data_IF_852780667817
#
_entry.id   IF_852780667817
#
_cell.length_a   1.000
_cell.length_b   1.000
_cell.length_c   1.000
_cell.angle_alpha   90.00
_cell.angle_beta   90.00
_cell.angle_gamma   90.00
#
_symmetry.space_group_name_H-M   'P 1'
#
loop_
_entity.id
_entity.type
_entity.pdbx_description
1 polymer ?
#
# COMPACT_ATOMS: atom_id res chain seq x y z
N UNK A 1 -10.27 7.11 -18.20
CA UNK A 1 -10.19 5.72 -18.68
C UNK A 1 -10.28 5.45 -20.50
N UNK A 2 -9.58 4.49 -21.15
CA UNK A 2 -8.83 3.98 -22.23
C UNK A 2 -9.67 4.80 -23.20
N UNK A 3 -9.35 5.63 -23.93
CA UNK A 3 -10.47 5.95 -24.96
C UNK A 3 -9.61 6.04 -26.61
N UNK A 4 -9.92 6.21 -27.81
CA UNK A 4 -9.57 6.67 -28.73
C UNK A 4 -8.69 7.99 -28.88
N UNK A 5 -9.62 8.74 -28.29
CA UNK A 5 -9.33 10.31 -27.51
C UNK A 5 -8.27 10.44 -26.36
N UNK A 6 -8.01 9.36 -25.64
CA UNK A 6 -7.21 9.58 -24.79
C UNK A 6 -6.60 8.16 -24.36
N UNK A 7 -5.41 7.56 -25.08
CA UNK A 7 -4.44 6.61 -25.06
C UNK A 7 -3.85 6.15 -24.05
N UNK A 8 -3.74 6.38 -22.90
CA UNK A 8 -3.74 5.99 -21.74
C UNK A 8 -4.07 4.90 -21.04
N UNK A 9 -3.63 3.51 -21.65
CA UNK A 9 -4.09 2.55 -21.25
C UNK A 9 -3.71 2.32 -19.63
N UNK A 10 -2.18 2.92 -19.27
CA UNK A 10 -2.31 2.42 -17.94
C UNK A 10 -2.63 3.29 -16.65
N UNK A 11 -3.14 4.48 -17.20
CA UNK A 11 -3.87 5.36 -16.20
C UNK A 11 -4.54 4.64 -15.37
N UNK A 12 -5.38 3.41 -15.59
CA UNK A 12 -6.19 2.87 -14.84
C UNK A 12 -5.65 2.10 -13.60
N UNK A 13 -4.42 1.70 -14.14
CA UNK A 13 -3.70 1.64 -12.94
C UNK A 13 -3.05 2.38 -11.20
N UNK A 14 -3.32 3.58 -11.90
CA UNK A 14 -2.77 5.14 -10.80
C UNK A 14 -3.68 4.71 -9.21
N UNK A 15 -4.91 3.77 -9.07
CA UNK A 15 -5.62 4.09 -7.67
C UNK A 15 -4.70 2.44 -7.18
N UNK A 16 -4.17 1.61 -7.85
CA UNK A 16 -3.52 0.23 -7.44
C UNK A 16 -2.06 0.89 -6.79
N UNK A 17 -1.27 1.97 -7.68
CA UNK A 17 -0.38 2.63 -6.98
C UNK A 17 -0.20 3.33 -5.99
N UNK A 18 -1.29 4.28 -5.86
CA UNK A 18 -1.38 5.43 -4.90
C UNK A 18 -1.76 4.35 -3.23
N UNK A 19 -2.87 3.42 -3.46
CA UNK A 19 -2.94 2.76 -2.61
C UNK A 19 -2.21 1.38 -2.34
N UNK A 20 -0.96 1.26 -2.98
CA UNK A 20 -0.41 0.17 -2.94
C UNK A 20 0.00 -0.31 -1.46
N UNK A 21 0.55 0.36 -0.57
CA UNK A 21 1.06 0.30 0.65
C UNK A 21 0.19 -0.17 1.64
N UNK A 22 -1.20 0.09 1.41
CA UNK A 22 -1.97 0.27 2.49
C UNK A 22 -3.23 -1.65 2.20
N UNK A 23 -2.82 -1.77 0.90
CA UNK A 23 -3.59 -2.21 -0.12
C UNK A 23 -2.74 -4.01 0.10
N UNK A 24 -1.35 -3.49 -0.30
CA UNK A 24 -0.17 -4.51 0.45
C UNK A 24 -0.25 -5.78 2.02
N UNK A 25 -0.41 -4.42 2.64
CA UNK A 25 -0.56 -4.40 3.87
C UNK A 25 -1.87 -5.39 4.57
N UNK A 26 -3.19 -4.92 4.21
CA UNK A 26 -4.40 -5.53 4.14
C UNK A 26 -4.15 -6.79 3.91
N UNK A 27 -3.97 -7.40 2.26
CA UNK A 27 -3.60 -8.36 2.03
C UNK A 27 -2.79 -9.49 2.93
N UNK A 28 -2.00 -8.80 3.43
CA UNK A 28 -0.92 -9.27 3.97
C UNK A 28 -1.25 -10.12 5.66
N UNK A 29 -1.72 -8.84 6.79
CA UNK A 29 -3.06 -9.18 7.38
C UNK A 29 -4.31 -10.19 7.71
N UNK A 30 -4.84 -10.49 6.15
CA UNK A 30 -5.64 -11.03 6.21
C UNK A 30 -5.67 -12.25 5.98
N UNK A 31 -4.20 -12.32 5.22
CA UNK A 31 -3.91 -13.81 4.82
C UNK A 31 -2.99 -14.48 6.59
N UNK A 32 -2.37 -14.01 6.63
CA UNK A 32 -1.54 -13.95 8.21
C UNK A 32 -2.94 -14.37 9.40
N UNK A 33 -4.10 -14.02 8.97
CA UNK A 33 -4.94 -14.39 9.86
C UNK A 33 -5.82 -15.50 9.35
N UNK A 34 -6.23 -15.69 8.38
CA UNK A 34 -6.30 -16.91 7.80
C UNK A 34 -5.53 -18.47 8.27
N UNK A 35 -4.60 -17.83 7.89
CA UNK A 35 -3.52 -18.80 8.21
C UNK A 35 -3.33 -19.42 9.38
N UNK A 36 -4.18 -18.40 10.29
CA UNK A 36 -4.02 -18.92 12.09
C UNK A 36 -5.69 -19.40 12.08
N UNK A 37 -6.10 -19.25 11.45
CA UNK A 37 -7.86 -19.63 11.72
C UNK A 37 -8.59 -18.46 12.70
N UNK A 38 -8.11 -17.30 12.47
CA UNK A 38 -8.37 -16.17 13.24
C UNK A 38 -9.37 -15.31 12.46
N UNK A 39 -10.50 -14.64 13.11
CA UNK A 39 -11.55 -13.70 12.07
C UNK A 39 -10.59 -12.55 11.63
N UNK A 40 -10.47 -11.96 10.38
CA UNK A 40 -10.01 -11.01 9.70
C UNK A 40 -10.11 -9.41 9.94
N UNK A 41 -12.00 -9.45 10.72
CA UNK A 41 -12.65 -8.64 10.99
C UNK A 41 -12.32 -7.96 12.17
N UNK A 42 -11.24 -8.97 13.22
CA UNK A 42 -10.52 -8.06 14.67
C UNK A 42 -9.82 -7.70 14.75
N UNK A 43 -9.71 -6.29 15.31
CA UNK A 43 -8.42 -5.69 15.30
C UNK A 43 -7.37 -6.72 15.60
N UNK A 44 -6.04 -6.16 14.92
CA UNK A 44 -5.22 -6.41 15.20
C UNK A 44 -3.63 -5.53 15.02
N UNK A 45 -2.18 -5.60 15.75
CA UNK A 45 -1.11 -4.81 15.67
C UNK A 45 -0.21 -5.20 14.76
N UNK A 46 -0.54 -6.69 13.74
CA UNK A 46 0.33 -7.02 12.74
C UNK A 46 0.47 -6.63 11.56
N UNK A 47 -0.36 -4.94 11.46
CA UNK A 47 0.13 -4.21 10.05
C UNK A 47 1.72 -3.66 10.35
N UNK A 48 2.08 -3.00 9.49
CA UNK A 48 3.55 -3.20 9.02
C UNK A 48 4.31 -2.08 9.56
N UNK A 49 3.24 -1.01 9.96
CA UNK A 49 3.75 0.14 10.95
C UNK A 49 4.52 -0.62 12.63
N UNK A 50 3.37 -0.90 13.09
CA UNK A 50 3.66 -2.04 14.28
C UNK A 50 4.82 -3.37 14.07
N UNK A 51 4.78 -4.10 12.91
CA UNK A 51 5.73 -4.72 12.96
C UNK A 51 7.44 -3.86 12.32
N UNK A 52 7.58 -2.63 11.74
CA UNK A 52 8.41 -2.13 12.05
C UNK A 52 9.48 -1.75 13.63
N UNK A 53 8.25 -1.51 14.11
CA UNK A 53 8.72 -0.89 15.37
C UNK A 53 8.94 -2.43 16.46
N UNK A 54 8.04 -3.60 16.20
CA UNK A 54 8.70 -4.66 16.67
C UNK A 54 9.96 -5.15 16.36
N UNK A 55 10.34 -4.69 14.96
CA UNK A 55 11.61 -4.80 14.51
C UNK A 55 12.84 -3.69 14.96
N UNK A 56 12.56 -2.81 16.35
CA UNK A 56 13.39 -2.22 16.23
C UNK A 56 13.74 -0.76 15.96
N UNK A 57 12.80 0.02 15.29
CA UNK A 57 12.44 0.71 14.42
C UNK A 57 11.76 2.02 15.69
N UNK A 58 12.16 3.22 15.47
CA UNK A 58 11.41 3.98 16.42
C UNK A 58 9.85 4.55 15.66
N UNK A 59 9.04 4.91 16.43
CA UNK A 59 7.65 4.65 15.54
C UNK A 59 7.59 6.17 14.21
N UNK A 60 8.33 7.41 14.46
CA UNK A 60 8.95 8.13 13.59
C UNK A 60 9.40 7.74 12.36
N UNK A 61 10.36 6.70 12.59
CA UNK A 61 11.41 5.88 11.73
C UNK A 61 9.85 5.24 10.46
N UNK A 62 9.49 4.39 11.47
CA UNK A 62 8.38 3.72 10.96
C UNK A 62 7.64 4.24 9.74
N UNK A 63 6.99 5.66 10.40
CA UNK A 63 5.72 6.41 9.64
C UNK A 63 6.25 7.03 8.65
N UNK A 64 7.51 7.59 8.82
CA UNK A 64 9.07 8.01 7.12
C UNK A 64 8.93 6.83 6.42
N UNK A 65 9.23 5.71 6.59
CA UNK A 65 9.23 4.60 5.51
C UNK A 65 7.90 4.63 5.14
N UNK A 66 7.23 4.60 5.74
CA UNK A 66 5.56 4.00 4.94
C UNK A 66 4.93 5.74 3.97
N UNK A 67 5.68 6.61 4.53
CA UNK A 67 5.36 7.47 3.66
C UNK A 67 6.23 7.75 2.11
N UNK A 68 7.62 7.58 2.70
CA UNK A 68 8.37 7.18 0.94
C UNK A 68 8.03 6.46 0.44
N UNK A 69 6.81 4.86 0.85
CA UNK A 69 6.62 4.18 -0.09
C UNK A 69 6.12 4.50 -0.94
N UNK A 70 5.00 5.30 -0.17
CA UNK A 70 3.33 5.78 -0.32
C UNK A 70 3.70 7.04 -1.17
N UNK A 71 5.04 7.93 -1.33
CA UNK A 71 5.52 8.44 -1.90
C UNK A 71 5.79 8.20 -3.61
N UNK A 72 6.77 7.60 -3.54
CA UNK A 72 6.71 6.65 -4.55
C UNK A 72 6.21 6.57 -5.06
N UNK A 73 4.80 5.83 -4.91
CA UNK A 73 4.02 5.22 -5.17
C UNK A 73 3.23 6.07 -5.99
N UNK A 74 2.81 7.25 -5.34
CA UNK A 74 2.24 8.18 -5.87
C UNK A 74 2.61 9.31 -6.81
N UNK A 75 4.31 9.33 -6.86
CA UNK A 75 5.11 10.09 -8.18
C UNK A 75 4.40 8.75 -9.29
N UNK A 76 5.33 7.40 -9.07
CA UNK A 76 4.95 6.34 -10.18
C UNK A 76 3.45 6.84 -10.47
N UNK A 77 1.96 7.04 -10.11
CA UNK A 77 1.08 7.15 -10.32
C UNK A 77 1.18 8.17 -11.45
N UNK A 78 1.62 9.71 -10.40
CA UNK A 78 1.50 11.15 -11.88
C UNK A 78 1.94 10.54 -13.01
N UNK A 79 3.31 9.95 -13.09
CA UNK A 79 4.11 9.54 -14.36
C UNK A 79 3.55 8.79 -15.07
N UNK A 80 2.51 8.39 -14.71
CA UNK A 80 1.64 7.46 -15.46
C UNK A 80 0.22 8.29 -16.42
N UNK A 81 0.41 9.38 -15.58
CA UNK A 81 -0.86 10.25 -15.77
C UNK A 81 -0.62 11.45 -16.67
N UNK A 82 0.59 11.73 -16.44
CA UNK A 82 1.33 13.02 -17.27
C UNK A 82 2.33 11.98 -18.08
N UNK A 83 2.28 13.07 -19.17
CA UNK A 83 3.48 12.60 -20.77
C UNK A 83 5.01 12.88 -19.87
#
# INVERSE_FOLDING_TARGET
FYSSQNPRAWAVLSPLLILGVPLLDLAWVVALRWRLGKPFYVGDTNHLSHRLVRRGWSQPEAVLLIWLLAGVGGTLALLLLFP
#
